data_IF_154098275799
#
_entry.id   IF_154098275799
#
_cell.length_a   1.000
_cell.length_b   1.000
_cell.length_c   1.000
_cell.angle_alpha   90.00
_cell.angle_beta   90.00
_cell.angle_gamma   90.00
#
_symmetry.space_group_name_H-M   'P 1'
#
loop_
_entity.id
_entity.type
_entity.pdbx_description
1 polymer ?
#
# COMPACT_ATOMS: atom_id res chain seq x y z
N UNK A 1 10.71 10.98 1.25
CA UNK A 1 10.05 10.07 0.64
C UNK A 1 8.63 9.85 1.88
N UNK A 2 7.76 9.13 0.74
CA UNK A 2 6.28 8.74 1.42
C UNK A 2 6.30 7.23 2.15
N UNK A 3 5.57 6.71 2.93
CA UNK A 3 4.93 5.38 2.82
C UNK A 3 3.48 5.26 2.71
N UNK A 4 3.04 4.38 2.07
CA UNK A 4 1.61 4.11 2.73
C UNK A 4 1.10 2.68 2.68
N UNK A 5 0.89 2.37 3.90
CA UNK A 5 1.14 1.10 4.80
C UNK A 5 -0.69 1.16 5.01
N UNK A 6 -0.99 -0.38 4.52
CA UNK A 6 -2.44 -1.16 4.87
C UNK A 6 -2.87 -2.10 5.06
N UNK A 7 -4.21 -2.63 5.75
CA UNK A 7 -4.45 -4.00 5.77
C UNK A 7 -6.07 -4.18 5.74
N UNK A 8 -6.55 -5.11 5.04
CA UNK A 8 -7.88 -5.49 4.94
C UNK A 8 -8.36 -6.46 5.54
N UNK A 9 -9.52 -6.10 5.95
CA UNK A 9 -10.52 -7.20 6.40
C UNK A 9 -10.51 -8.67 5.35
N UNK A 10 -10.13 -10.21 5.03
CA UNK A 10 -10.21 -10.88 4.25
C UNK A 10 -11.87 -11.40 4.02
N UNK A 11 -12.39 -11.09 5.09
CA UNK A 11 -13.90 -11.71 5.22
C UNK A 11 -14.72 -11.19 4.21
N UNK A 12 -14.84 -9.56 4.58
CA UNK A 12 -15.43 -8.24 3.85
C UNK A 12 -14.79 -8.58 2.40
N UNK A 13 -13.51 -8.52 2.45
CA UNK A 13 -12.76 -8.24 0.97
C UNK A 13 -13.42 -9.46 -0.08
N UNK A 14 -13.32 -10.24 0.41
CA UNK A 14 -14.04 -12.24 -0.18
C UNK A 14 -15.59 -11.69 -0.82
N UNK A 15 -16.60 -11.17 0.06
CA UNK A 15 -17.62 -10.41 -0.39
C UNK A 15 -17.65 -9.35 -1.08
N UNK A 16 -17.04 -8.27 -0.77
CA UNK A 16 -17.17 -7.17 -1.78
C UNK A 16 -16.14 -6.31 -2.90
N UNK A 17 -15.39 -7.56 -3.13
CA UNK A 17 -14.26 -7.62 -3.90
C UNK A 17 -14.54 -8.40 -5.43
N UNK A 18 -14.90 -7.70 -6.58
CA UNK A 18 -15.84 -8.76 -7.74
C UNK A 18 -14.52 -10.06 -7.84
N UNK A 19 -13.58 -10.19 -7.86
CA UNK A 19 -12.28 -11.17 -7.98
C UNK A 19 -11.93 -11.82 -7.17
N UNK A 20 -12.20 -11.42 -5.85
CA UNK A 20 -11.24 -11.84 -4.34
C UNK A 20 -10.28 -11.36 -3.85
N UNK A 21 -9.88 -11.28 -2.55
CA UNK A 21 -8.81 -10.88 -2.16
C UNK A 21 -7.35 -10.72 -2.91
N UNK A 22 -6.67 -11.72 -3.48
CA UNK A 22 -5.54 -11.74 -4.33
C UNK A 22 -5.48 -10.49 -5.15
N UNK A 23 -6.75 -10.33 -5.95
CA UNK A 23 -6.73 -9.33 -7.32
C UNK A 23 -6.83 -8.15 -6.33
N UNK A 24 -7.61 -8.00 -5.22
CA UNK A 24 -7.70 -6.92 -4.25
C UNK A 24 -6.44 -6.07 -4.06
N UNK A 25 -5.36 -7.17 -3.72
CA UNK A 25 -3.98 -7.06 -3.81
C UNK A 25 -3.57 -6.41 -4.80
N UNK A 26 -3.78 -6.95 -5.67
CA UNK A 26 -3.11 -6.81 -7.21
C UNK A 26 -3.90 -5.45 -7.86
N UNK A 27 -4.57 -4.99 -7.57
CA UNK A 27 -5.38 -3.83 -7.86
C UNK A 27 -5.23 -2.65 -6.95
N UNK A 28 -5.08 -2.61 -5.68
CA UNK A 28 -4.30 -1.11 -4.71
C UNK A 28 -2.98 -1.09 -5.63
N UNK A 29 -2.02 -2.23 -5.27
CA UNK A 29 -0.51 -2.39 -6.33
C UNK A 29 -0.42 -1.74 -7.53
N UNK A 30 -1.60 -1.92 -8.14
CA UNK A 30 -1.59 -1.23 -9.35
C UNK A 30 -1.76 0.48 -9.39
N UNK A 31 -3.19 0.78 -8.22
CA UNK A 31 -3.13 2.03 -8.54
C UNK A 31 -2.48 2.63 -7.61
N UNK A 32 -1.67 2.35 -6.42
CA UNK A 32 -0.76 3.40 -6.18
C UNK A 32 0.39 3.07 -7.00
N UNK A 33 1.18 2.34 -8.04
CA UNK A 33 2.16 2.06 -8.51
C UNK A 33 1.99 3.09 -9.97
N UNK A 34 0.21 3.76 -10.18
CA UNK A 34 0.24 4.49 -11.29
C UNK A 34 0.00 5.88 -10.12
N UNK A 35 0.80 6.13 -8.96
CA UNK A 35 1.20 7.43 -8.23
C UNK A 35 2.96 7.64 -7.89
N UNK A 36 3.59 6.50 -8.86
CA UNK A 36 4.72 6.10 -8.17
C UNK A 36 5.15 5.54 -7.11
N UNK A 37 4.49 5.05 -6.16
CA UNK A 37 4.98 4.13 -4.98
C UNK A 37 4.94 2.87 -5.66
N UNK A 38 5.86 2.03 -5.02
CA UNK A 38 6.72 0.70 -5.58
C UNK A 38 6.31 0.04 -4.18
N UNK A 39 5.97 -1.26 -4.32
CA UNK A 39 6.04 -2.13 -3.55
C UNK A 39 7.36 -2.29 -2.59
N UNK A 40 7.12 -2.80 -1.55
CA UNK A 40 8.73 -3.28 -0.72
C UNK A 40 8.43 -4.35 0.08
N UNK A 41 7.66 -4.44 0.91
CA UNK A 41 6.94 -6.41 1.47
C UNK A 41 5.85 -5.87 2.54
N UNK A 42 5.20 -7.24 1.93
CA UNK A 42 3.78 -6.94 2.30
C UNK A 42 2.83 -6.20 1.43
N UNK A 43 2.07 -5.19 2.64
CA UNK A 43 1.17 -4.10 2.12
C UNK A 43 2.01 -2.75 2.50
N UNK A 44 3.51 -2.68 2.35
CA UNK A 44 3.88 -1.41 2.48
C UNK A 44 4.46 -1.06 1.08
N UNK A 45 4.09 0.21 0.93
CA UNK A 45 4.65 1.05 -0.69
C UNK A 45 4.78 2.07 -0.28
N UNK A 46 6.00 2.69 -0.74
CA UNK A 46 7.01 3.58 -0.78
C UNK A 46 7.53 4.63 -2.16
N UNK A 47 7.42 5.48 -2.51
CA UNK A 47 7.55 6.79 -3.26
C UNK A 47 8.42 7.94 -2.71
N UNK A 48 10.19 7.42 -3.55
CA UNK A 48 10.38 9.13 -3.19
C UNK A 48 9.73 10.56 -3.58
N UNK A 49 8.96 10.71 -4.11
CA UNK A 49 8.14 11.64 -4.74
C UNK A 49 7.60 12.26 -3.54
N UNK A 50 8.15 13.20 -2.43
CA UNK A 50 7.46 14.24 -1.54
C UNK A 50 6.70 15.01 -1.62
N UNK A 51 5.83 14.70 -2.75
CA UNK A 51 4.55 15.84 -3.15
C UNK A 51 3.35 15.22 -2.34
N UNK A 52 2.98 15.85 -1.42
CA UNK A 52 1.96 15.73 -0.60
C UNK A 52 0.39 15.67 -1.49
N UNK A 53 0.19 16.21 -2.23
CA UNK A 53 -1.05 16.32 -3.38
C UNK A 53 -1.02 15.12 -4.02
N UNK A 54 0.05 14.39 -4.40
CA UNK A 54 0.02 13.27 -5.29
C UNK A 54 -0.09 11.77 -4.62
N UNK A 55 0.37 11.97 -3.13
CA UNK A 55 -0.02 10.98 -2.12
C UNK A 55 -1.84 11.39 -1.93
N UNK A 56 -1.70 12.39 -1.86
CA UNK A 56 -3.64 12.32 -1.66
C UNK A 56 -4.47 11.89 -2.56
N UNK A 57 -4.29 12.10 -3.68
CA UNK A 57 -4.58 11.69 -5.12
C UNK A 57 -4.36 10.09 -5.19
N UNK A 58 -4.02 9.35 -4.66
CA UNK A 58 -3.46 8.32 -4.72
C UNK A 58 -4.58 7.14 -3.66
N UNK A 59 -4.44 8.45 -2.51
CA UNK A 59 -5.26 7.94 -0.97
C UNK A 59 -7.27 7.93 -1.96
N UNK A 60 -7.03 8.95 -2.82
CA UNK A 60 -8.67 9.34 -3.21
C UNK A 60 -9.06 8.31 -4.23
N UNK A 61 -8.18 7.81 -5.18
CA UNK A 61 -8.02 6.70 -6.36
C UNK A 61 -8.51 5.34 -5.74
N UNK A 62 -7.86 5.08 -4.57
CA UNK A 62 -8.18 4.06 -3.52
C UNK A 62 -9.62 4.12 -3.44
N UNK A 63 -10.37 5.24 -2.30
CA UNK A 63 -10.87 5.17 -1.54
C UNK A 63 -12.32 5.36 -2.99
N UNK A 64 -12.33 5.28 -4.06
CA UNK A 64 -13.06 5.26 -5.26
C UNK A 64 -13.58 3.86 -5.59
N UNK A 65 -12.59 3.20 -5.19
CA UNK A 65 -12.89 1.50 -5.35
C UNK A 65 -14.40 1.39 -4.33
N UNK A 66 -15.50 1.19 -5.48
CA UNK A 66 -16.31 0.54 -4.41
C UNK A 66 -16.41 -0.71 -2.95
N UNK A 67 -15.63 -1.15 -3.52
CA UNK A 67 -14.84 -2.09 -2.46
C UNK A 67 -14.05 -1.58 -1.66
N UNK A 68 -13.52 -1.16 -1.74
CA UNK A 68 -12.09 -0.84 -0.79
C UNK A 68 -12.67 0.09 0.35
N UNK A 69 -13.63 1.14 0.94
CA UNK A 69 -13.88 1.25 2.01
C UNK A 69 -14.81 0.23 2.61
N UNK A 70 -15.25 -0.45 2.23
CA UNK A 70 -16.12 -1.95 3.31
C UNK A 70 -14.98 -3.00 3.11
N UNK A 71 -13.47 -3.08 2.81
CA UNK A 71 -12.71 -4.16 3.14
C UNK A 71 -11.49 -3.09 3.55
N UNK A 72 -11.45 -2.52 3.82
CA UNK A 72 -9.98 -1.87 4.60
C UNK A 72 -9.92 -1.40 6.19
N UNK A 73 -9.35 -2.62 6.79
CA UNK A 73 -9.12 -2.27 8.61
C UNK A 73 -8.85 -1.05 8.81
N UNK A 74 -7.29 -0.83 8.09
CA UNK A 74 -6.17 0.38 8.79
C UNK A 74 -5.44 0.39 7.30
N UNK A 75 -5.48 2.26 7.48
CA UNK A 75 -4.65 2.35 6.13
C UNK A 75 -4.00 3.84 6.42
N UNK A 76 -2.84 3.66 6.48
CA UNK A 76 -1.95 5.17 6.99
C UNK A 76 -0.79 5.38 6.12
N UNK A 77 -0.20 6.90 6.29
CA UNK A 77 0.56 7.37 5.52
C UNK A 77 1.39 7.98 6.48
N UNK A 78 2.79 7.70 5.72
CA UNK A 78 4.06 8.38 6.89
C UNK A 78 5.25 8.92 6.01
N UNK A 79 5.41 10.29 6.61
CA UNK A 79 6.77 10.61 5.86
C UNK A 79 8.06 9.59 6.14
N UNK A 80 8.67 9.38 6.00
CA UNK A 80 9.91 8.68 5.99
C UNK A 80 11.51 9.77 5.72
N UNK A 81 12.05 9.88 6.92
CA UNK A 81 13.00 10.74 7.42
C UNK A 81 14.08 10.42 6.92
N UNK A 82 14.19 8.46 7.32
CA UNK A 82 15.53 8.08 7.10
C UNK A 82 15.02 6.76 7.04
N UNK A 83 15.42 5.64 5.97
CA UNK A 83 15.58 4.64 5.39
C UNK A 83 17.07 3.62 5.23
N UNK A 84 16.88 2.82 6.02
CA UNK A 84 17.86 1.88 5.75
C UNK A 84 17.39 0.21 5.88
N UNK A 85 18.41 -0.62 4.44
CA UNK A 85 18.20 -2.15 4.60
C UNK A 85 18.85 -3.21 5.48
N UNK A 86 18.04 -3.66 6.49
CA UNK A 86 19.48 -4.83 7.41
C UNK A 86 18.97 -5.92 6.91
N UNK A 87 18.47 -6.49 5.69
CA UNK A 87 18.39 -7.67 5.69
C UNK A 87 20.19 -8.19 4.99
N UNK A 88 20.77 -7.30 5.15
CA UNK A 88 22.00 -8.18 4.31
C UNK A 88 23.18 -8.15 5.87
N UNK A 89 22.50 -7.37 7.00
CA UNK A 89 23.03 -7.50 8.37
C UNK A 89 22.92 -8.78 8.91
N UNK A 90 21.28 -9.43 8.92
CA UNK A 90 20.82 -10.04 9.15
C UNK A 90 20.78 -11.65 8.58
N UNK A 91 20.87 -11.48 7.40
CA UNK A 91 21.67 -12.77 6.51
C UNK A 91 23.26 -13.48 6.52
N UNK A 92 24.37 -12.08 6.48
CA UNK A 92 25.52 -12.27 6.97
C UNK A 92 25.94 -12.47 8.22
N UNK A 93 25.15 -13.39 9.49
CA UNK A 93 25.51 -14.19 10.23
C UNK A 93 26.01 -15.40 10.25
N UNK A 94 27.49 -15.71 10.50
CA UNK A 94 27.98 -16.67 10.49
C UNK A 94 27.73 -17.42 12.05
#
# INVERSE_FOLDING_TARGET
MYAVAFDLVVADTEVHHPKGVSQAYTDIGAILGEYGFRRVQGSLYVTDDENMANLFIAIQELRSRAWFPKSVRDIRAFRIEQWSDFTPVVKSGR
#
